data_IF_712072075114
#
_entry.id   IF_712072075114
#
_cell.length_a   1.000
_cell.length_b   1.000
_cell.length_c   1.000
_cell.angle_alpha   90.00
_cell.angle_beta   90.00
_cell.angle_gamma   90.00
#
_symmetry.space_group_name_H-M   'P 1'
#
loop_
_entity.id
_entity.type
_entity.pdbx_description
1 polymer ?
#
# COMPACT_ATOMS: atom_id res chain seq x y z
N UNK A 1 -18.18 11.24 2.77
CA UNK A 1 -17.39 10.07 2.49
C UNK A 1 -17.65 11.12 0.98
N UNK A 2 -17.79 12.00 0.10
CA UNK A 2 -17.85 12.10 -1.16
C UNK A 2 -15.89 11.95 -1.23
N UNK A 3 -15.28 12.67 -0.69
CA UNK A 3 -13.84 12.77 -0.96
C UNK A 3 -13.00 10.95 -0.60
N UNK A 4 -13.75 10.16 -0.69
CA UNK A 4 -12.90 9.14 -0.07
C UNK A 4 -13.25 8.07 -1.34
N UNK A 5 -14.47 8.50 -2.15
CA UNK A 5 -15.01 7.46 -2.92
C UNK A 5 -15.32 8.33 -4.08
N UNK A 6 -15.37 9.26 -4.65
CA UNK A 6 -15.98 10.21 -5.45
C UNK A 6 -14.95 9.92 -6.48
N UNK A 7 -13.44 9.89 -6.37
CA UNK A 7 -12.30 9.74 -7.01
C UNK A 7 -11.43 9.10 -6.42
N UNK A 8 -10.75 8.71 -7.28
CA UNK A 8 -9.40 7.22 -6.48
C UNK A 8 -8.57 8.30 -6.45
N UNK A 9 -8.21 9.42 -6.62
CA UNK A 9 -7.09 10.39 -6.37
C UNK A 9 -6.72 10.08 -4.86
N UNK A 10 -7.44 10.67 -3.70
CA UNK A 10 -6.95 10.26 -2.67
C UNK A 10 -6.12 9.17 -1.96
N UNK A 11 -6.70 8.17 -2.59
CA UNK A 11 -6.01 6.21 -2.27
C UNK A 11 -4.85 6.67 -3.04
N UNK A 12 -5.07 6.63 -4.40
CA UNK A 12 -3.68 6.75 -5.04
C UNK A 12 -2.50 7.71 -4.21
N UNK A 13 -2.91 8.83 -4.17
CA UNK A 13 -1.93 9.45 -2.88
C UNK A 13 -0.97 8.71 -2.01
N UNK A 14 -2.68 8.32 -0.75
CA UNK A 14 -1.87 7.87 0.04
C UNK A 14 -0.74 6.79 -0.48
N UNK A 15 -1.16 6.11 -1.36
CA UNK A 15 -0.41 4.89 -2.27
C UNK A 15 1.19 5.53 -2.71
N UNK A 16 1.33 6.68 -3.00
CA UNK A 16 2.35 7.20 -3.57
C UNK A 16 3.11 7.81 -2.56
N UNK A 17 2.52 8.22 -1.27
CA UNK A 17 3.20 8.80 -0.11
C UNK A 17 3.57 7.93 0.70
N UNK A 18 3.02 6.89 0.77
CA UNK A 18 3.23 5.88 1.90
C UNK A 18 4.65 4.80 1.21
N UNK A 19 4.81 4.67 0.18
CA UNK A 19 6.04 4.11 -1.09
C UNK A 19 7.13 4.82 -1.00
N UNK A 20 6.80 6.08 -1.10
CA UNK A 20 8.00 7.01 -0.60
C UNK A 20 8.76 6.95 0.54
N UNK A 21 8.07 7.09 1.81
CA UNK A 21 7.95 7.19 3.22
C UNK A 21 8.91 5.84 3.73
N UNK A 22 8.24 4.21 3.05
CA UNK A 22 8.97 3.20 2.97
C UNK A 22 10.16 3.38 2.68
N UNK A 23 10.48 3.54 1.33
CA UNK A 23 11.46 3.65 1.04
C UNK A 23 12.22 4.45 1.57
N UNK A 24 12.11 5.74 2.16
CA UNK A 24 12.84 6.53 2.72
C UNK A 24 13.04 5.84 4.36
N UNK A 25 12.30 5.77 5.10
CA UNK A 25 12.70 4.96 6.30
C UNK A 25 13.50 3.83 5.39
N UNK A 26 13.60 2.61 4.58
CA UNK A 26 14.15 1.63 4.67
C UNK A 26 15.41 2.12 3.93
N UNK A 27 16.09 3.32 3.63
CA UNK A 27 17.52 3.73 3.52
C UNK A 27 18.39 4.14 4.06
N UNK A 28 17.37 4.97 5.91
CA UNK A 28 17.78 4.86 6.77
C UNK A 28 18.84 4.11 7.95
N UNK A 29 19.54 3.92 8.59
CA UNK A 29 20.41 3.10 9.80
C UNK A 29 19.32 2.76 10.50
N UNK A 30 18.96 1.71 10.88
CA UNK A 30 18.53 1.15 12.12
C UNK A 30 19.34 2.09 13.55
N UNK A 31 18.07 2.52 14.52
CA UNK A 31 18.68 3.02 15.82
C UNK A 31 18.40 4.44 15.38
N UNK A 32 18.27 4.79 14.35
CA UNK A 32 18.24 6.63 14.36
C UNK A 32 17.02 6.89 14.53
N UNK A 33 16.89 8.14 15.40
CA UNK A 33 15.48 8.99 15.55
C UNK A 33 14.50 9.51 14.63
N UNK A 34 15.19 10.07 13.06
CA UNK A 34 14.79 9.86 12.10
C UNK A 34 14.10 8.75 11.40
N UNK A 35 14.18 7.55 11.87
CA UNK A 35 14.05 6.41 10.93
C UNK A 35 12.97 5.89 11.93
N UNK A 36 12.92 6.02 13.40
CA UNK A 36 11.69 5.54 14.33
C UNK A 36 10.26 6.53 13.79
N UNK A 37 10.65 8.02 13.49
CA UNK A 37 10.05 9.20 12.82
C UNK A 37 9.40 8.76 11.81
N UNK A 38 9.92 8.66 10.65
CA UNK A 38 9.35 7.89 8.90
C UNK A 38 8.76 7.00 9.75
N UNK A 39 8.86 5.87 9.84
CA UNK A 39 8.36 4.71 10.40
C UNK A 39 6.89 5.07 11.19
N UNK A 40 6.71 5.53 11.87
CA UNK A 40 5.77 5.85 12.59
C UNK A 40 5.11 6.54 11.72
N UNK A 41 5.37 7.58 11.02
CA UNK A 41 4.54 8.62 10.27
C UNK A 41 3.60 7.70 9.19
N UNK A 42 4.90 6.48 8.58
CA UNK A 42 4.45 5.72 7.57
C UNK A 42 3.19 4.71 8.08
N UNK A 43 3.35 4.38 9.30
CA UNK A 43 1.95 3.64 9.96
C UNK A 43 0.84 4.75 10.18
N UNK A 44 0.96 5.75 9.75
CA UNK A 44 -0.55 6.85 10.15
C UNK A 44 -0.89 6.49 8.15
N UNK A 45 -0.06 6.36 7.32
CA UNK A 45 -0.27 6.37 6.17
C UNK A 45 -0.91 4.81 5.71
N UNK A 46 -0.46 4.31 6.36
CA UNK A 46 -0.91 2.32 6.29
C UNK A 46 -2.37 2.03 6.75
N UNK A 47 -2.81 2.96 7.83
CA UNK A 47 -4.20 3.62 7.83
C UNK A 47 -4.84 4.15 6.75
N UNK A 48 -4.29 5.25 6.40
CA UNK A 48 -5.25 6.53 5.62
C UNK A 48 -5.05 5.48 4.28
N UNK A 49 -4.57 4.27 3.65
CA UNK A 49 -4.64 3.89 2.82
C UNK A 49 -5.29 2.33 2.70
N UNK A 50 -5.64 2.16 3.87
CA UNK A 50 -6.26 0.43 4.38
C UNK A 50 -8.30 1.44 4.21
N UNK A 51 -7.99 2.44 4.83
CA UNK A 51 -9.90 3.22 5.28
C UNK A 51 -10.04 4.07 3.84
N UNK A 52 -8.90 4.45 3.41
CA UNK A 52 -9.27 4.53 1.80
C UNK A 52 -9.96 3.78 0.84
N UNK A 53 -8.95 2.85 0.90
CA UNK A 53 -9.55 1.51 0.12
C UNK A 53 -10.77 0.88 0.28
N UNK A 54 -10.75 0.29 1.72
CA UNK A 54 -12.22 -0.13 2.38
C UNK A 54 -13.38 0.75 2.11
N UNK A 55 -13.28 1.69 1.81
CA UNK A 55 -14.32 2.94 1.32
C UNK A 55 -14.79 2.81 0.35
N UNK A 56 -13.74 2.87 -1.16
CA UNK A 56 -13.49 2.30 -2.06
C UNK A 56 -14.29 0.94 -2.31
N UNK A 57 -13.44 -0.24 -2.06
CA UNK A 57 -14.24 -1.30 -2.03
C UNK A 57 -16.04 -1.73 -1.78
N UNK A 58 -16.22 -1.34 -0.42
CA UNK A 58 -17.86 -1.39 0.23
C UNK A 58 -18.77 -0.59 -1.22
N UNK A 59 -17.87 0.67 -1.31
CA UNK A 59 -19.06 1.20 -2.77
C UNK A 59 -19.24 0.69 -4.25
N UNK A 60 -17.78 -0.02 -4.17
CA UNK A 60 -18.10 -0.76 -5.89
C UNK A 60 -17.74 -2.26 -5.88
N UNK A 61 -17.88 -2.98 -4.94
CA UNK A 61 -17.63 -4.13 -5.35
C UNK A 61 -19.28 -4.77 -5.59
N UNK A 62 -20.25 -3.93 -5.80
CA UNK A 62 -21.59 -4.44 -6.68
C UNK A 62 -21.01 -4.99 -7.82
N UNK A 63 -20.02 -4.38 -8.79
CA UNK A 63 -19.45 -4.47 -10.00
C UNK A 63 -18.81 -5.95 -10.32
N UNK A 64 -17.80 -6.40 -9.20
CA UNK A 64 -16.93 -7.54 -9.60
C UNK A 64 -16.35 -7.64 -7.83
N UNK A 65 -17.20 -8.22 -7.10
CA UNK A 65 -16.65 -8.63 -5.70
C UNK A 65 -15.67 -9.39 -5.24
N UNK A 66 -15.45 -10.12 -6.68
CA UNK A 66 -14.19 -11.58 -6.42
C UNK A 66 -12.98 -10.47 -6.71
N UNK A 67 -12.95 -9.73 -7.60
CA UNK A 67 -11.56 -9.24 -8.19
C UNK A 67 -11.45 -7.41 -7.06
N UNK A 68 -12.19 -6.84 -6.68
CA UNK A 68 -12.38 -5.97 -6.07
C UNK A 68 -11.91 -6.57 -4.42
N UNK A 69 -12.10 -7.90 -3.90
CA UNK A 69 -11.70 -8.37 -3.12
C UNK A 69 -10.46 -8.97 -2.70
N UNK A 70 -9.87 -9.50 -4.10
CA UNK A 70 -8.83 -10.09 -4.51
C UNK A 70 -7.40 -8.71 -4.23
N UNK A 71 -8.36 -7.44 -5.04
CA UNK A 71 -7.73 -6.01 -5.05
C UNK A 71 -7.60 -6.03 -3.58
N UNK A 72 -8.21 -6.26 -2.62
CA UNK A 72 -8.29 -5.35 -1.50
C UNK A 72 -7.19 -6.43 -0.04
N UNK A 73 -7.52 -7.49 -0.82
CA UNK A 73 -6.15 -8.46 -0.02
C UNK A 73 -4.81 -8.58 -0.46
N UNK A 74 -4.60 -8.19 -2.06
CA UNK A 74 -3.26 -7.82 -2.37
C UNK A 74 -2.94 -6.99 -1.58
N UNK A 75 -3.61 -5.83 -1.47
CA UNK A 75 -3.15 -4.18 -1.07
C UNK A 75 -2.72 -4.32 0.61
N UNK A 76 -3.20 -4.94 1.13
CA UNK A 76 -3.08 -5.66 2.31
C UNK A 76 -1.86 -6.21 2.94
N UNK A 77 -1.76 -7.48 2.30
CA UNK A 77 -0.02 -7.98 1.76
C UNK A 77 1.16 -7.15 1.75
N UNK A 78 0.77 -6.76 0.43
CA UNK A 78 1.67 -5.30 0.52
C UNK A 78 1.87 -4.42 1.84
N UNK A 79 1.45 -4.03 2.13
CA UNK A 79 1.56 -3.24 3.49
C UNK A 79 2.22 -3.74 4.64
N UNK A 80 1.76 -5.51 4.68
CA UNK A 80 2.19 -6.19 5.77
C UNK A 80 3.56 -6.78 4.94
N UNK A 81 4.31 -6.94 3.77
CA UNK A 81 5.36 -6.98 3.49
C UNK A 81 6.48 -5.79 3.32
N UNK A 82 5.71 -4.83 3.50
CA UNK A 82 6.51 -3.19 4.26
C UNK A 82 7.23 -2.97 5.11
N UNK A 83 6.25 -3.19 6.30
CA UNK A 83 6.18 -2.93 7.30
C UNK A 83 7.35 -4.14 8.16
N UNK A 84 7.01 -5.69 7.93
CA UNK A 84 7.80 -6.67 8.04
C UNK A 84 9.30 -6.18 7.51
N UNK A 85 9.56 -5.45 6.49
CA UNK A 85 10.92 -5.20 5.98
C UNK A 85 11.80 -4.44 6.89
N UNK A 86 10.50 -3.35 7.16
CA UNK A 86 11.08 -1.98 8.37
C UNK A 86 11.62 -2.84 9.75
N UNK A 87 10.83 -3.81 10.20
CA UNK A 87 10.54 -4.45 10.96
C UNK A 87 12.02 -5.38 11.24
N UNK A 88 12.19 -5.65 10.46
CA UNK A 88 13.34 -7.01 10.31
C UNK A 88 14.57 -6.82 10.04
N UNK A 89 14.64 -5.39 8.93
CA UNK A 89 15.50 -5.01 8.95
C UNK A 89 16.46 -3.77 10.36
N UNK A 90 15.10 -3.22 10.85
CA UNK A 90 15.64 -2.88 12.85
C UNK A 90 16.24 -3.88 13.15
N UNK A 91 15.74 -5.21 13.21
CA UNK A 91 16.32 -6.70 13.71
C UNK A 91 17.50 -6.90 13.62
N UNK A 92 18.51 -6.33 12.46
CA UNK A 92 19.49 -6.81 11.84
C UNK A 92 19.10 -8.62 10.82
N UNK A 93 17.78 -8.71 10.45
CA UNK A 93 17.81 -9.94 9.73
C UNK A 93 17.54 -9.55 8.94
N UNK A 94 17.48 -11.07 7.64
CA UNK A 94 17.44 -10.73 6.52
C UNK A 94 16.47 -10.38 5.91
N UNK A 95 16.41 -9.28 5.32
CA UNK A 95 15.22 -8.54 4.32
C UNK A 95 14.91 -9.05 3.07
N UNK A 96 16.04 -9.95 2.05
CA UNK A 96 15.91 -9.99 0.50
C UNK A 96 14.24 -10.67 0.12
N UNK A 97 13.68 -11.98 1.21
CA UNK A 97 12.81 -12.12 0.53
C UNK A 97 11.45 -11.43 0.77
N UNK A 98 11.50 -10.61 2.04
CA UNK A 98 10.39 -9.07 2.29
C UNK A 98 10.41 -8.13 0.95
N UNK A 99 11.50 -7.98 0.64
CA UNK A 99 11.66 -6.87 -0.23
C UNK A 99 10.69 -7.56 -1.86
N UNK A 100 11.24 -8.90 -2.37
CA UNK A 100 11.03 -9.68 -3.30
C UNK A 100 9.61 -9.65 -3.02
N UNK A 101 9.03 -10.00 -1.91
CA UNK A 101 6.83 -10.25 -1.74
C UNK A 101 6.46 -8.68 -1.67
N UNK A 102 7.55 -7.76 -1.24
CA UNK A 102 7.01 -6.51 -1.93
C UNK A 102 6.55 -5.98 -2.94
N UNK A 103 7.77 -5.93 -4.00
CA UNK A 103 7.33 -5.92 -5.19
C UNK A 103 7.08 -6.38 -6.26
N UNK A 104 6.50 -8.07 -5.51
CA UNK A 104 5.81 -8.94 -6.36
C UNK A 104 4.52 -8.65 -6.17
N UNK A 105 3.73 -8.23 -4.67
CA UNK A 105 2.58 -7.78 -4.00
C UNK A 105 2.26 -6.43 -4.78
N UNK A 106 3.26 -5.63 -4.81
CA UNK A 106 2.89 -4.50 -5.43
C UNK A 106 2.19 -4.21 -6.86
N UNK A 107 3.31 -5.36 -7.74
CA UNK A 107 3.13 -5.29 -8.52
C UNK A 107 1.39 -5.86 -9.03
N UNK A 108 1.48 -6.41 -8.59
CA UNK A 108 0.18 -7.12 -8.74
C UNK A 108 -1.37 -6.42 -8.26
N UNK A 109 -1.00 -6.08 -7.47
CA UNK A 109 -1.88 -4.53 -6.54
C UNK A 109 -2.19 -3.79 -7.86
N UNK A 110 -1.45 -3.26 -8.47
CA UNK A 110 -0.92 -2.12 -9.66
C UNK A 110 -1.97 -2.95 -10.60
N UNK A 111 -1.57 -3.74 -11.19
CA UNK A 111 -2.31 -4.39 -12.28
C UNK A 111 -3.43 -4.79 -12.15
N UNK A 112 -4.27 -5.32 -11.02
CA UNK A 112 -5.51 -5.54 -10.94
C UNK A 112 -6.60 -3.82 -10.49
N UNK A 113 -5.59 -3.04 -10.18
CA UNK A 113 -6.20 -1.82 -9.86
C UNK A 113 -6.33 -1.11 -10.94
N UNK A 114 -5.51 -0.75 -12.14
CA UNK A 114 -5.30 -0.57 -13.32
C UNK A 114 -6.60 -1.47 -14.36
N UNK A 115 -6.90 -3.11 -14.13
CA UNK A 115 -7.81 -3.74 -15.00
C UNK A 115 -9.40 -3.04 -14.40
N UNK A 116 -9.41 -2.60 -12.98
CA UNK A 116 -10.47 -2.28 -12.68
C UNK A 116 -11.32 -1.06 -13.31
N UNK A 117 -12.38 -1.19 -13.69
CA UNK A 117 -13.26 0.06 -14.16
C UNK A 117 -13.42 1.58 -13.62
N UNK A 118 -12.58 1.44 -12.30
CA UNK A 118 -12.68 2.85 -11.37
C UNK A 118 -11.16 3.97 -11.87
N UNK A 119 -10.31 2.69 -12.29
CA UNK A 119 -9.00 3.58 -12.56
C UNK A 119 -8.66 4.24 -13.58
N UNK A 120 -7.39 4.77 -13.92
CA UNK A 120 -7.12 4.99 -15.43
C UNK A 120 -6.99 3.87 -15.76
N UNK A 121 -7.66 4.41 -17.27
CA UNK A 121 -7.46 3.07 -18.57
C UNK A 121 -6.43 3.43 -19.35
N UNK A 122 -5.21 2.21 -18.79
CA UNK A 122 -4.34 2.54 -19.64
C UNK A 122 -4.16 1.73 -20.36
N UNK A 123 -4.97 0.54 -20.16
CA UNK A 123 -4.80 -0.87 -21.25
C UNK A 123 -6.44 -0.70 -22.17
N UNK A 124 -7.16 0.00 -22.28
CA UNK A 124 -8.22 0.32 -23.06
C UNK A 124 -8.29 0.77 -24.46
#
# INVERSE_FOLDING_TARGET
MGFLTDTTHFHIFTWVVGIILFLASASMAAGTKGKKITHMILRLFYILIIVSGAALFFKYQTNDSMLYGIKFLLGLLTIGFMEMTLVRGSKGKNTGLMWILFVVFLLATLFIGFKLPLGFDFFA
#
